data_IF_849636341292
#
_entry.id   IF_849636341292
#
_cell.length_a   1.000
_cell.length_b   1.000
_cell.length_c   1.000
_cell.angle_alpha   90.00
_cell.angle_beta   90.00
_cell.angle_gamma   90.00
#
_symmetry.space_group_name_H-M   'P 1'
#
loop_
_entity.id
_entity.type
_entity.pdbx_description
1 polymer ?
#
# COMPACT_ATOMS: atom_id res chain seq x y z
N UNK A 1 9.11 6.50 16.54
CA UNK A 1 10.25 5.77 15.37
C UNK A 1 10.22 6.78 14.43
N UNK A 2 11.51 6.06 14.17
CA UNK A 2 12.00 6.77 12.87
C UNK A 2 11.19 6.41 11.43
N UNK A 3 11.11 6.85 10.28
CA UNK A 3 11.02 6.46 9.04
C UNK A 3 11.40 5.52 8.65
N UNK A 4 12.54 4.79 9.16
CA UNK A 4 13.08 3.64 8.88
C UNK A 4 12.92 2.76 9.33
N UNK A 5 12.63 2.63 10.31
CA UNK A 5 11.77 1.77 11.68
C UNK A 5 10.27 1.20 11.15
N UNK A 6 9.52 2.54 11.29
CA UNK A 6 8.35 2.21 10.29
C UNK A 6 8.55 1.53 9.02
N UNK A 7 9.63 2.00 7.94
CA UNK A 7 9.21 1.10 6.77
C UNK A 7 9.81 0.01 6.89
N UNK A 8 10.79 -0.72 7.89
CA UNK A 8 10.90 -1.97 8.33
C UNK A 8 10.08 -2.58 8.68
N UNK A 9 8.87 -2.20 9.52
CA UNK A 9 7.92 -2.89 10.23
C UNK A 9 6.70 -2.81 8.56
N UNK A 10 6.60 -1.92 8.12
CA UNK A 10 5.86 -2.31 6.88
C UNK A 10 6.11 -3.49 5.87
N UNK A 11 7.32 -3.20 5.79
CA UNK A 11 7.79 -4.24 5.00
C UNK A 11 7.13 -5.44 5.49
N UNK A 12 8.03 -5.95 6.33
CA UNK A 12 7.68 -7.11 7.37
C UNK A 12 5.89 -7.49 7.19
N UNK A 13 5.28 -6.70 7.45
CA UNK A 13 3.67 -7.08 7.48
C UNK A 13 3.54 -7.43 6.21
N UNK A 14 3.70 -6.82 5.58
CA UNK A 14 3.67 -7.19 3.49
C UNK A 14 4.18 -8.24 2.90
N UNK A 15 5.08 -8.53 3.63
CA UNK A 15 5.72 -9.98 3.66
C UNK A 15 5.04 -11.52 4.20
N UNK A 16 4.50 -10.98 4.92
CA UNK A 16 3.58 -12.10 5.70
C UNK A 16 1.89 -11.82 5.05
N UNK A 17 1.64 -11.09 4.73
CA UNK A 17 0.50 -10.80 4.02
C UNK A 17 -0.51 -10.04 5.33
N UNK A 18 -0.01 -9.37 6.07
CA UNK A 18 -0.61 -8.76 7.18
C UNK A 18 -0.77 -7.07 7.28
N UNK A 19 -1.74 -7.00 5.65
CA UNK A 19 -1.56 -5.69 5.44
C UNK A 19 -2.58 -4.74 6.33
N UNK A 20 -3.38 -5.07 6.25
CA UNK A 20 -4.61 -4.77 7.74
C UNK A 20 -3.88 -4.45 8.87
N UNK A 21 -3.33 -5.29 9.37
CA UNK A 21 -2.48 -5.22 10.79
C UNK A 21 -1.13 -3.49 10.46
N UNK A 22 -0.80 -3.70 9.78
CA UNK A 22 0.09 -3.04 8.90
C UNK A 22 -0.53 -0.89 9.04
N UNK A 23 -1.71 -1.25 8.55
CA UNK A 23 -2.72 -0.30 8.34
C UNK A 23 -3.29 0.11 9.90
N UNK A 24 -3.31 -0.04 10.83
CA UNK A 24 -3.67 -0.58 12.26
C UNK A 24 -2.89 -0.23 13.18
N UNK A 25 -1.57 -0.68 12.85
CA UNK A 25 -0.38 -0.47 13.50
C UNK A 25 -0.11 0.74 13.84
N UNK A 26 0.51 1.12 12.02
CA UNK A 26 1.15 2.16 11.89
C UNK A 26 0.97 3.19 10.55
N UNK A 27 -0.53 3.44 10.44
CA UNK A 27 -0.88 4.79 9.91
C UNK A 27 -1.26 5.95 10.73
N UNK A 28 -1.37 7.08 10.65
CA UNK A 28 -2.12 7.94 11.14
C UNK A 28 -3.52 7.82 11.26
N UNK A 29 -4.45 8.53 11.49
CA UNK A 29 -5.94 8.27 11.36
C UNK A 29 -6.17 9.57 10.16
N UNK A 30 -5.28 10.21 9.98
CA UNK A 30 -5.72 11.30 8.61
C UNK A 30 -5.26 11.11 7.45
N UNK A 31 -4.89 9.80 7.54
CA UNK A 31 -3.82 9.03 6.07
C UNK A 31 -4.29 9.22 4.97
N UNK A 32 -3.32 10.13 4.17
CA UNK A 32 -4.42 10.01 2.82
C UNK A 32 -3.65 8.93 2.25
N UNK A 33 -4.10 8.47 1.08
CA UNK A 33 -3.50 7.51 0.09
C UNK A 33 -3.70 7.80 -1.07
N UNK A 34 -3.39 7.69 -2.10
CA UNK A 34 -3.02 8.25 -3.76
C UNK A 34 -2.70 7.28 -4.63
N UNK A 35 -3.72 6.77 -5.31
CA UNK A 35 -3.44 5.72 -6.42
C UNK A 35 -3.02 6.20 -8.10
N UNK A 36 -2.09 5.82 -8.15
CA UNK A 36 -1.98 6.21 -10.00
C UNK A 36 -3.25 6.01 -10.89
N UNK A 37 -4.28 5.31 -11.09
CA UNK A 37 -5.85 5.29 -11.49
C UNK A 37 -6.56 5.37 -10.58
N UNK A 38 -7.58 5.76 -11.28
CA UNK A 38 -8.87 5.72 -10.51
C UNK A 38 -9.16 4.39 -9.48
N UNK A 39 -9.92 4.29 -8.94
CA UNK A 39 -10.58 3.20 -8.07
C UNK A 39 -12.29 2.81 -8.68
N UNK A 40 -12.64 2.42 -8.45
CA UNK A 40 -14.05 1.97 -8.56
C UNK A 40 -15.63 2.98 -8.46
N UNK A 41 -14.85 4.14 -7.61
CA UNK A 41 -16.16 5.12 -7.36
C UNK A 41 -15.14 6.62 -8.25
N UNK A 42 -14.49 6.24 -8.88
CA UNK A 42 -13.55 7.69 -10.11
C UNK A 42 -12.56 8.05 -9.21
N UNK A 43 -12.71 7.96 -7.76
CA UNK A 43 -11.57 8.28 -7.06
C UNK A 43 -10.46 8.10 -6.89
N UNK A 44 -9.11 8.65 -7.11
CA UNK A 44 -7.44 8.29 -6.70
C UNK A 44 -7.27 8.37 -5.69
N UNK A 45 -7.86 9.36 -4.74
CA UNK A 45 -7.59 9.98 -3.28
C UNK A 45 -8.70 8.95 -2.21
N UNK A 46 -7.89 8.38 -1.45
CA UNK A 46 -8.75 8.03 -0.48
C UNK A 46 -8.35 8.56 1.06
N UNK A 47 -9.32 9.38 1.68
CA UNK A 47 -9.00 9.70 2.66
C UNK A 47 -8.95 9.32 3.98
N UNK A 48 -8.45 9.33 5.17
CA UNK A 48 -8.68 8.96 6.20
C UNK A 48 -8.80 7.56 6.44
N UNK A 49 -8.16 6.87 7.40
CA UNK A 49 -7.75 5.85 7.63
C UNK A 49 -8.65 4.41 7.17
N UNK A 50 -10.16 5.16 7.69
CA UNK A 50 -11.59 4.02 7.25
C UNK A 50 -11.31 3.85 5.85
N UNK A 51 -11.08 5.01 5.22
CA UNK A 51 -11.88 4.85 3.83
C UNK A 51 -10.33 4.00 3.39
N UNK A 52 -9.23 4.16 3.71
CA UNK A 52 -7.74 2.89 3.51
C UNK A 52 -8.09 1.82 3.99
N UNK A 53 -8.72 1.41 4.94
CA UNK A 53 -9.29 -0.36 5.23
C UNK A 53 -9.97 -0.65 4.61
N UNK A 54 -11.07 0.20 3.77
CA UNK A 54 -12.12 0.08 2.88
C UNK A 54 -11.41 -0.52 1.61
N UNK A 55 -10.59 0.31 1.34
CA UNK A 55 -9.59 0.24 -0.16
C UNK A 55 -8.96 -1.08 0.43
N UNK A 56 -7.98 -1.68 1.02
CA UNK A 56 -7.78 -2.70 1.48
C UNK A 56 -8.77 -3.45 1.34
N UNK A 57 -9.79 -3.65 2.35
CA UNK A 57 -10.83 -4.79 2.33
C UNK A 57 -11.45 -5.52 0.86
N UNK A 58 -11.27 -4.07 -0.19
CA UNK A 58 -11.77 -4.22 -1.22
C UNK A 58 -11.01 -4.84 -2.14
N UNK A 59 -10.09 -4.70 -2.22
CA UNK A 59 -8.38 -5.19 -3.18
C UNK A 59 -8.63 -6.58 -2.65
N UNK A 60 -8.77 -6.79 -1.31
CA UNK A 60 -8.33 -8.01 -0.63
C UNK A 60 -9.61 -9.21 -1.17
N UNK A 61 -10.48 -8.94 -1.37
CA UNK A 61 -11.55 -9.41 -1.83
C UNK A 61 -11.90 -9.61 -3.39
N UNK A 62 -11.11 -9.01 -3.72
CA UNK A 62 -11.93 -9.04 -5.57
C UNK A 62 -10.43 -9.12 -5.93
N UNK A 63 -9.38 -9.97 -5.62
CA UNK A 63 -8.06 -10.18 -6.01
C UNK A 63 -7.46 -11.57 -5.34
N UNK A 64 -7.08 -12.62 -6.16
CA UNK A 64 -6.83 -14.01 -5.24
C UNK A 64 -4.66 -13.56 -6.21
N UNK A 65 -4.60 -13.93 -4.32
CA UNK A 65 -2.32 -13.67 -4.64
C UNK A 65 -2.12 -15.02 -4.59
N UNK A 66 -1.83 -15.13 -6.31
CA UNK A 66 -0.56 -16.22 -6.43
C UNK A 66 0.56 -16.18 -5.82
N UNK A 67 1.44 -14.76 -5.94
CA UNK A 67 2.98 -14.74 -5.52
C UNK A 67 2.70 -13.36 -5.29
N UNK A 68 3.81 -12.79 -3.91
CA UNK A 68 4.57 -11.45 -4.11
C UNK A 68 5.67 -11.07 -3.10
N UNK A 69 6.34 -10.51 -3.82
CA UNK A 69 7.69 -10.14 -3.47
C UNK A 69 7.61 -8.77 -2.91
N UNK A 70 8.33 -8.20 -1.54
CA UNK A 70 8.17 -6.84 -1.20
C UNK A 70 9.39 -6.83 -0.84
N UNK A 71 10.22 -5.37 -1.36
CA UNK A 71 11.22 -5.06 -1.57
C UNK A 71 11.37 -3.61 -1.05
N UNK A 72 12.86 -3.20 -0.15
CA UNK A 72 12.76 -1.89 0.99
C UNK A 72 12.70 -2.09 2.05
N UNK A 73 12.52 -1.28 3.28
CA UNK A 73 12.27 0.43 2.42
C UNK A 73 13.67 0.99 1.68
N UNK A 74 13.64 2.08 1.01
CA UNK A 74 14.19 2.44 0.28
C UNK A 74 14.14 4.10 1.07
N UNK A 75 15.05 4.38 2.10
CA UNK A 75 14.75 5.75 2.83
C UNK A 75 15.09 6.87 1.62
N UNK A 76 14.36 8.50 2.24
CA UNK A 76 14.12 9.12 1.28
C UNK A 76 14.56 10.55 2.27
N UNK A 77 15.80 11.03 2.70
CA UNK A 77 15.38 11.76 3.95
C UNK A 77 15.43 11.13 5.51
N UNK A 78 14.61 12.28 5.80
CA UNK A 78 14.10 11.80 7.47
C UNK A 78 13.20 10.72 7.37
N UNK A 79 12.00 11.57 6.80
CA UNK A 79 10.45 11.58 6.50
C UNK A 79 10.14 10.65 5.72
N UNK A 80 10.64 10.40 4.76
CA UNK A 80 9.73 9.53 3.56
C UNK A 80 10.88 8.18 3.17
N UNK A 81 9.91 7.06 2.67
CA UNK A 81 10.66 5.79 2.22
C UNK A 81 9.60 5.11 1.09
N UNK A 82 10.78 4.48 0.25
CA UNK A 82 9.92 3.57 -0.84
C UNK A 82 9.97 2.13 -0.47
N UNK A 83 8.35 2.09 -0.87
CA UNK A 83 8.50 -0.12 -0.75
C UNK A 83 7.90 -0.22 -2.30
N UNK A 84 8.93 -1.23 -3.13
CA UNK A 84 8.59 -1.91 -4.56
C UNK A 84 8.17 -3.19 -4.19
N UNK A 85 6.49 -3.56 -4.35
CA UNK A 85 5.64 -4.36 -4.40
C UNK A 85 5.80 -5.64 -6.27
N UNK A 86 5.25 -6.50 -6.02
CA UNK A 86 5.67 -7.17 -6.92
C UNK A 86 4.62 -8.32 -6.58
N UNK A 87 3.66 -8.55 -7.83
CA UNK A 87 2.60 -9.11 -7.35
C UNK A 87 2.04 -10.13 -8.58
N UNK A 88 1.55 -11.14 -8.32
CA UNK A 88 1.14 -12.21 -9.40
C UNK A 88 -0.63 -12.56 -8.89
N UNK A 89 -1.50 -11.85 -9.42
CA UNK A 89 -2.97 -11.87 -9.15
C UNK A 89 -3.52 -12.35 -10.23
N UNK A 90 -5.00 -12.25 -9.64
CA UNK A 90 -6.20 -12.83 -10.57
C UNK A 90 -7.20 -11.99 -9.76
N UNK A 91 -7.62 -10.86 -11.03
CA UNK A 91 -9.24 -10.07 -10.62
C UNK A 91 -10.22 -11.13 -10.63
N UNK A 92 -10.72 -11.21 -9.18
CA UNK A 92 -11.49 -12.25 -9.36
C UNK A 92 -13.42 -12.22 -10.48
N UNK A 93 -13.74 -10.72 -9.98
CA UNK A 93 -14.58 -10.16 -11.22
C UNK A 93 -15.01 -10.83 -12.88
N UNK A 94 -13.49 -10.54 -13.26
CA UNK A 94 -12.92 -10.56 -14.26
C UNK A 94 -12.07 -11.98 -14.85
N UNK A 95 -11.94 -12.48 -13.86
CA UNK A 95 -10.55 -13.99 -14.26
C UNK A 95 -9.78 -13.67 -14.76
N UNK A 96 -9.25 -12.07 -14.77
CA UNK A 96 -7.87 -12.27 -15.56
C UNK A 96 -6.67 -12.44 -14.65
N UNK A 97 -6.08 -13.01 -14.51
CA UNK A 97 -4.71 -12.68 -14.16
C UNK A 97 -3.65 -11.84 -14.91
N UNK A 98 -2.96 -11.35 -13.73
CA UNK A 98 -1.99 -10.51 -14.53
C UNK A 98 -0.72 -10.25 -13.15
N UNK A 99 -0.12 -9.75 -14.00
CA UNK A 99 1.60 -9.09 -12.82
C UNK A 99 1.27 -7.70 -12.59
N UNK A 100 1.46 -7.43 -11.67
CA UNK A 100 1.58 -5.73 -11.14
C UNK A 100 3.13 -5.97 -10.36
N UNK A 101 3.47 -4.61 -11.15
CA UNK A 101 5.33 -3.96 -10.69
C UNK A 101 4.42 -2.64 -9.67
N UNK A 102 5.18 -2.28 -8.70
CA UNK A 102 4.74 -0.76 -8.08
C UNK A 102 5.39 -0.41 -7.07
N UNK A 103 5.52 0.88 -6.61
CA UNK A 103 6.23 1.29 -6.10
C UNK A 103 5.65 2.31 -5.11
N UNK A 104 5.21 2.00 -3.56
CA UNK A 104 4.68 3.43 -3.01
C UNK A 104 5.60 3.75 -2.11
N UNK A 105 5.35 5.61 -2.09
CA UNK A 105 6.09 6.05 -1.49
C UNK A 105 5.32 6.70 -0.47
N UNK A 106 5.94 6.72 0.79
CA UNK A 106 5.31 6.80 1.96
C UNK A 106 5.89 7.96 3.18
N UNK A 107 5.00 9.04 3.35
CA UNK A 107 5.58 10.01 4.01
C UNK A 107 4.78 9.64 5.56
N UNK A 108 6.10 9.98 6.53
CA UNK A 108 5.54 9.92 7.98
C UNK A 108 5.63 11.04 8.88
N UNK A 109 4.78 11.14 9.85
CA UNK A 109 4.70 12.88 10.58
C UNK A 109 4.32 12.13 12.12
N UNK A 110 5.23 12.39 13.01
CA UNK A 110 4.99 12.04 14.42
C UNK A 110 5.34 10.96 14.65
N UNK A 111 5.78 9.87 14.13
CA UNK A 111 5.99 8.19 14.23
C UNK A 111 4.60 7.84 13.61
N UNK A 112 4.02 8.34 12.50
CA UNK A 112 2.87 7.58 12.20
C UNK A 112 3.17 7.87 10.49
N UNK A 113 2.35 7.28 9.21
CA UNK A 113 2.52 6.85 8.25
C UNK A 113 1.26 8.24 7.67
N UNK A 114 1.39 9.29 6.98
CA UNK A 114 0.59 10.44 6.90
C UNK A 114 -0.08 10.14 5.20
N UNK A 115 0.86 9.45 4.68
CA UNK A 115 0.86 9.78 3.33
C UNK A 115 0.87 8.25 2.59
N UNK A 116 0.29 7.44 1.64
CA UNK A 116 1.42 6.93 0.69
C UNK A 116 0.84 6.86 -0.56
N UNK A 117 1.50 6.64 -1.52
CA UNK A 117 1.50 7.35 -3.27
C UNK A 117 1.83 6.37 -3.69
N UNK A 118 0.55 5.51 -4.55
CA UNK A 118 1.44 4.17 -5.00
C UNK A 118 1.69 4.57 -6.79
N UNK A 119 2.76 4.58 -7.24
CA UNK A 119 3.20 4.50 -8.58
C UNK A 119 2.83 2.93 -9.47
N UNK A 120 2.40 2.92 -10.84
CA UNK A 120 2.17 2.01 -11.23
C UNK A 120 1.74 2.09 -12.93
N UNK A 121 2.18 1.38 -13.86
CA UNK A 121 1.32 1.53 -15.88
C UNK A 121 0.03 0.25 -15.24
N UNK A 122 -0.97 0.82 -15.49
CA UNK A 122 -1.71 0.39 -16.15
C UNK A 122 -2.21 -0.38 -17.22
N UNK A 123 -0.98 -0.22 -18.13
CA UNK A 123 -0.83 -0.54 -19.55
C UNK A 123 -0.99 0.68 -20.69
#
# INVERSE_FOLDING_TARGET
MSAKEIGQKLVAFCKEGKNLESINTLYAENIESIEASPGPDGNRIAQGIEAVRGKNQWWSENHEIHSAAVAGPYPHGEDRFAVRFEYDITNKPSGQRMQMDEVGLFTVESGKIVKEEFFYDMG
#
